data_IF_114829438421
#
_entry.id   IF_114829438421
#
_cell.length_a   1.000
_cell.length_b   1.000
_cell.length_c   1.000
_cell.angle_alpha   90.00
_cell.angle_beta   90.00
_cell.angle_gamma   90.00
#
_symmetry.space_group_name_H-M   'P 1'
#
loop_
_entity.id
_entity.type
_entity.pdbx_description
1 polymer ?
#
# COMPACT_ATOMS: atom_id res chain seq x y z
N UNK A 1 -16.28 -23.09 -6.19
CA UNK A 1 -14.91 -22.69 -5.83
C UNK A 1 -14.37 -23.14 -7.16
N UNK A 2 -13.87 -22.11 -8.10
CA UNK A 2 -12.90 -22.38 -9.54
C UNK A 2 -11.65 -22.16 -9.41
N UNK A 3 -10.85 -23.59 -9.31
CA UNK A 3 -9.59 -24.56 -9.18
C UNK A 3 -9.02 -23.66 -10.38
N UNK A 4 -8.07 -22.56 -10.82
CA UNK A 4 -7.75 -22.00 -11.83
C UNK A 4 -5.91 -21.86 -11.75
N UNK A 5 -5.58 -22.60 -12.73
CA UNK A 5 -3.91 -22.56 -12.97
C UNK A 5 -3.39 -21.41 -14.12
N UNK A 6 -2.83 -20.82 -13.08
CA UNK A 6 -2.25 -19.38 -13.83
C UNK A 6 -0.53 -19.51 -13.89
N UNK A 7 0.14 -18.87 -14.63
CA UNK A 7 1.62 -18.90 -14.99
C UNK A 7 2.05 -17.63 -15.24
N UNK A 8 2.38 -16.78 -14.31
CA UNK A 8 3.07 -15.47 -14.26
C UNK A 8 4.60 -15.47 -14.43
N UNK A 9 5.21 -14.37 -15.42
CA UNK A 9 6.52 -14.22 -15.74
C UNK A 9 6.67 -12.70 -14.43
N UNK A 10 7.67 -12.56 -13.99
CA UNK A 10 7.63 -11.29 -13.28
C UNK A 10 9.04 -10.97 -13.41
N UNK A 11 9.88 -10.08 -14.13
CA UNK A 11 11.21 -9.39 -14.11
C UNK A 11 11.05 -8.04 -13.39
N UNK A 12 12.12 -7.95 -12.99
CA UNK A 12 12.29 -6.65 -11.68
C UNK A 12 13.44 -6.24 -11.67
N UNK A 13 13.71 -4.86 -11.28
CA UNK A 13 15.06 -4.04 -10.85
C UNK A 13 14.61 -3.52 -9.46
N UNK A 14 15.36 -4.07 -8.51
CA UNK A 14 15.29 -3.29 -7.18
C UNK A 14 16.89 -2.15 -6.96
N UNK A 15 16.49 -1.08 -6.35
CA UNK A 15 17.22 0.17 -5.72
C UNK A 15 17.21 -0.13 -4.71
N UNK A 16 18.69 0.19 -3.92
CA UNK A 16 18.55 0.77 -2.56
C UNK A 16 19.48 1.74 -2.56
N UNK A 17 19.77 2.88 -2.05
CA UNK A 17 20.86 4.50 -2.72
C UNK A 17 19.89 4.93 -1.23
N UNK A 18 21.10 5.55 -0.92
CA UNK A 18 21.74 6.08 0.59
C UNK A 18 21.81 7.39 0.05
N UNK A 19 21.21 8.24 0.23
CA UNK A 19 21.90 9.73 -0.03
C UNK A 19 21.82 10.70 1.39
N UNK A 20 23.25 10.66 2.28
CA UNK A 20 23.63 10.85 3.64
C UNK A 20 22.78 9.29 4.31
N UNK A 21 21.98 10.49 5.79
CA UNK A 21 21.40 9.58 6.74
C UNK A 21 19.89 9.15 5.99
N UNK A 22 19.82 9.62 4.36
CA UNK A 22 18.53 9.09 3.59
C UNK A 22 18.39 8.03 3.32
N UNK A 23 17.71 7.50 3.01
CA UNK A 23 17.48 5.52 2.45
C UNK A 23 15.90 5.83 1.20
N UNK A 24 16.72 5.48 0.28
CA UNK A 24 15.45 5.09 -0.67
C UNK A 24 15.42 3.94 -1.10
N UNK A 25 14.11 2.78 -1.10
CA UNK A 25 14.23 1.19 -1.43
C UNK A 25 13.12 1.02 -2.70
N UNK A 26 13.24 1.18 -3.64
CA UNK A 26 12.39 1.25 -5.06
C UNK A 26 12.81 0.02 -5.99
N UNK A 27 11.62 -0.66 -6.31
CA UNK A 27 11.32 -1.38 -6.81
C UNK A 27 10.48 -1.27 -8.39
N UNK A 28 11.18 -1.81 -9.72
CA UNK A 28 10.31 -1.67 -10.83
C UNK A 28 10.29 -2.76 -11.45
N UNK A 29 8.82 -3.53 -11.09
CA UNK A 29 8.43 -4.76 -11.61
C UNK A 29 7.90 -4.90 -12.63
N UNK A 30 7.89 -5.97 -13.82
CA UNK A 30 6.94 -5.98 -15.24
C UNK A 30 6.57 -7.46 -15.41
N UNK A 31 5.08 -7.60 -15.13
CA UNK A 31 4.10 -9.04 -14.59
C UNK A 31 3.52 -9.07 -16.06
N UNK A 32 3.78 -10.72 -16.28
CA UNK A 32 2.99 -10.85 -17.65
C UNK A 32 2.36 -12.39 -17.04
N UNK A 33 1.41 -12.17 -17.24
CA UNK A 33 0.69 -13.57 -17.49
C UNK A 33 1.09 -14.61 -18.91
N UNK A 34 1.18 -15.44 -19.02
CA UNK A 34 2.04 -16.67 -19.67
C UNK A 34 1.21 -17.94 -20.11
N UNK A 35 1.05 -18.37 -21.60
CA UNK A 35 0.30 -19.61 -21.79
C UNK A 35 1.14 -20.55 -21.34
N UNK A 36 2.06 -20.98 -20.48
CA UNK A 36 2.47 -21.79 -20.39
C UNK A 36 2.71 -23.04 -18.97
N UNK A 37 3.15 -23.94 -19.00
CA UNK A 37 2.95 -25.25 -17.49
C UNK A 37 1.75 -25.43 -16.90
N UNK A 38 0.96 -25.32 -18.10
CA UNK A 38 -0.48 -25.60 -17.94
C UNK A 38 -1.84 -24.69 -17.65
N UNK A 39 -1.36 -24.09 -17.69
CA UNK A 39 -2.13 -22.34 -17.56
C UNK A 39 -3.28 -22.26 -18.39
N UNK A 40 -4.19 -22.42 -17.95
CA UNK A 40 -5.45 -22.61 -18.32
C UNK A 40 -5.88 -21.42 -19.51
N UNK A 41 -6.91 -21.37 -20.83
CA UNK A 41 -6.98 -20.47 -21.99
C UNK A 41 -7.58 -19.71 -20.80
N UNK A 42 -7.61 -18.33 -21.75
CA UNK A 42 -8.33 -17.45 -21.51
C UNK A 42 -9.03 -16.59 -22.19
N UNK A 43 -10.40 -17.67 -22.29
CA UNK A 43 -11.71 -17.61 -22.93
C UNK A 43 -12.35 -16.25 -23.02
N UNK A 44 -12.09 -15.52 -21.81
CA UNK A 44 -13.34 -14.03 -21.87
C UNK A 44 -12.22 -12.78 -22.46
N UNK A 45 -10.96 -13.11 -22.71
CA UNK A 45 -10.14 -12.06 -23.41
C UNK A 45 -10.39 -11.48 -24.33
N UNK A 46 -11.34 -12.70 -25.36
CA UNK A 46 -12.00 -12.95 -26.70
C UNK A 46 -12.88 -11.86 -26.80
N UNK A 47 -13.92 -11.09 -25.67
CA UNK A 47 -14.57 -10.61 -25.74
C UNK A 47 -15.02 -9.25 -24.60
N UNK A 48 -13.45 -8.76 -24.94
CA UNK A 48 -13.08 -7.54 -24.03
C UNK A 48 -13.13 -8.04 -22.82
N UNK A 49 -13.27 -8.79 -21.91
CA UNK A 49 -13.26 -9.21 -20.70
C UNK A 49 -12.10 -9.28 -19.94
N UNK A 50 -11.68 -9.40 -18.64
CA UNK A 50 -10.80 -9.63 -17.84
C UNK A 50 -9.63 -10.86 -18.55
N UNK A 51 -8.84 -10.59 -18.39
CA UNK A 51 -7.43 -11.19 -18.61
C UNK A 51 -6.45 -11.59 -17.75
N UNK A 52 -6.15 -12.97 -17.74
CA UNK A 52 -5.42 -14.24 -17.12
C UNK A 52 -3.67 -13.85 -17.73
N UNK A 53 -3.61 -13.44 -18.85
CA UNK A 53 -2.54 -12.99 -19.89
C UNK A 53 -2.17 -11.32 -19.76
N UNK A 54 -2.46 -10.61 -18.45
CA UNK A 54 -1.92 -9.36 -18.98
C UNK A 54 -0.58 -8.64 -18.88
N UNK A 55 -0.20 -7.60 -19.14
CA UNK A 55 0.76 -7.02 -19.06
C UNK A 55 0.78 -5.78 -17.88
N UNK A 56 1.89 -5.44 -17.06
CA UNK A 56 1.88 -4.96 -16.06
C UNK A 56 2.85 -4.20 -15.40
N UNK A 57 3.31 -2.96 -15.53
CA UNK A 57 4.39 -2.33 -14.65
C UNK A 57 3.54 -1.68 -13.13
N UNK A 58 4.59 -2.50 -12.12
CA UNK A 58 4.60 -2.38 -11.01
C UNK A 58 5.81 -1.46 -10.29
N UNK A 59 5.62 -0.23 -9.61
CA UNK A 59 6.95 0.20 -9.02
C UNK A 59 6.29 0.58 -7.54
N UNK A 60 6.92 -0.17 -6.73
CA UNK A 60 7.15 0.33 -5.30
C UNK A 60 8.46 0.93 -5.13
N UNK A 61 8.07 2.13 -4.64
CA UNK A 61 8.83 3.09 -3.91
C UNK A 61 8.86 3.63 -2.12
N UNK A 62 10.16 3.58 -1.67
CA UNK A 62 10.11 4.00 0.04
C UNK A 62 11.42 4.42 -0.15
N UNK A 63 11.30 5.99 0.51
CA UNK A 63 12.07 6.92 0.98
C UNK A 63 11.81 7.39 2.37
N UNK A 64 13.03 7.51 3.34
CA UNK A 64 13.40 7.76 4.70
C UNK A 64 13.98 8.56 4.68
N UNK A 65 13.40 9.98 5.25
CA UNK A 65 14.46 11.13 5.48
C UNK A 65 14.40 11.46 6.79
N UNK A 66 15.55 11.11 8.01
CA UNK A 66 15.84 11.78 8.93
C UNK A 66 16.37 13.14 8.87
N UNK A 67 15.51 13.93 10.08
CA UNK A 67 16.12 15.44 9.71
C UNK A 67 16.17 16.06 11.19
N UNK A 68 16.58 17.20 11.76
CA UNK A 68 16.65 17.74 13.26
C UNK A 68 15.60 19.01 12.42
N UNK A 69 14.79 19.14 13.47
CA UNK A 69 13.72 20.64 13.89
C UNK A 69 14.76 21.26 15.04
N UNK A 70 15.68 22.86 15.48
CA UNK A 70 16.04 22.25 15.97
C UNK A 70 16.75 21.46 16.95
N UNK A 71 16.89 21.67 18.26
CA UNK A 71 17.23 20.26 18.87
C UNK A 71 16.60 18.56 18.69
N UNK A 72 15.45 18.79 18.13
CA UNK A 72 14.37 17.85 18.11
C UNK A 72 14.64 16.77 17.10
N UNK A 73 14.86 15.65 17.17
CA UNK A 73 14.95 14.48 15.49
C UNK A 73 13.26 14.13 14.93
N UNK A 74 13.66 14.50 13.81
CA UNK A 74 12.31 13.73 13.09
C UNK A 74 12.76 12.80 11.76
N UNK A 75 11.63 12.16 11.60
CA UNK A 75 12.06 11.02 10.39
C UNK A 75 10.80 11.22 9.57
N UNK A 76 10.37 11.66 8.28
CA UNK A 76 9.72 11.81 7.26
C UNK A 76 9.98 10.34 6.38
N UNK A 77 8.51 9.70 6.21
CA UNK A 77 8.99 8.58 5.71
C UNK A 77 7.66 8.61 4.49
N UNK A 78 7.89 8.34 3.06
CA UNK A 78 6.78 8.27 1.96
C UNK A 78 6.97 7.23 1.48
N UNK A 79 5.57 6.72 1.00
CA UNK A 79 5.67 5.49 0.19
C UNK A 79 4.59 5.76 -0.68
N UNK A 80 5.19 5.23 -2.02
CA UNK A 80 4.07 4.84 -3.14
C UNK A 80 4.45 3.79 -3.86
N UNK A 81 3.21 2.86 -4.24
CA UNK A 81 3.05 1.76 -4.96
C UNK A 81 2.03 2.25 -5.68
N UNK A 82 2.50 2.23 -7.22
CA UNK A 82 1.51 2.22 -8.41
C UNK A 82 1.62 1.23 -9.19
N UNK A 83 0.53 0.88 -9.86
CA UNK A 83 0.22 -0.04 -11.08
C UNK A 83 -0.68 0.25 -12.41
N UNK A 84 0.19 -0.30 -13.40
CA UNK A 84 0.13 0.16 -14.56
C UNK A 84 -0.39 -1.16 -15.82
N UNK A 85 -1.65 -0.84 -16.24
CA UNK A 85 -1.52 -2.34 -17.31
C UNK A 85 -2.84 -1.47 -18.11
N UNK A 86 -2.38 -2.06 -19.64
CA UNK A 86 -3.80 -1.79 -20.85
C UNK A 86 -4.58 -2.69 -20.83
N UNK A 87 -4.27 -3.88 -20.41
CA UNK A 87 -5.25 -4.75 -20.19
C UNK A 87 -6.15 -4.96 -18.98
N UNK A 88 -7.79 -5.52 -19.64
CA UNK A 88 -8.56 -5.48 -18.25
C UNK A 88 -8.55 -6.69 -17.59
N UNK A 89 -7.69 -6.43 -15.88
CA UNK A 89 -8.04 -7.14 -14.82
C UNK A 89 -9.28 -8.29 -14.29
N UNK A 90 -8.62 -9.34 -13.59
CA UNK A 90 -9.76 -9.57 -12.69
C UNK A 90 -9.32 -8.71 -10.68
N UNK A 91 -10.54 -8.41 -10.19
CA UNK A 91 -10.67 -8.09 -9.33
C UNK A 91 -9.33 -8.33 -8.05
N UNK A 92 -8.78 -9.99 -8.43
CA UNK A 92 -7.93 -10.01 -7.91
C UNK A 92 -6.33 -9.11 -8.04
N UNK A 93 -6.59 -9.07 -9.31
CA UNK A 93 -5.38 -8.81 -9.66
C UNK A 93 -5.44 -7.06 -9.61
N UNK A 94 -6.29 -6.47 -9.01
CA UNK A 94 -6.82 -5.15 -9.24
C UNK A 94 -6.27 -4.25 -7.99
N UNK A 95 -5.44 -2.81 -7.96
CA UNK A 95 -4.88 -2.28 -6.94
C UNK A 95 -6.25 -1.62 -6.16
N UNK A 96 -6.37 -1.91 -5.22
CA UNK A 96 -7.16 -1.73 -4.31
C UNK A 96 -6.86 -0.21 -3.31
N UNK A 97 -7.61 -0.10 -2.72
CA UNK A 97 -7.33 1.54 -1.67
C UNK A 97 -8.45 2.26 -1.40
N UNK A 98 -8.27 2.22 0.10
CA UNK A 98 -9.02 2.52 1.41
C UNK A 98 -8.95 1.09 2.23
N UNK A 99 -8.26 1.45 2.88
CA UNK A 99 -7.86 0.31 3.62
C UNK A 99 -6.35 0.98 5.28
N UNK A 100 -5.72 -0.08 5.89
CA UNK A 100 -4.79 0.60 6.76
C UNK A 100 -3.02 -0.09 5.55
N UNK A 101 -3.75 -0.77 5.51
CA UNK A 101 -2.24 -0.91 4.49
C UNK A 101 -1.79 -0.02 2.78
N UNK A 102 -3.10 0.56 2.71
CA UNK A 102 -3.07 1.54 1.02
C UNK A 102 -3.40 3.02 1.69
N UNK A 103 -4.34 3.34 1.50
CA UNK A 103 -5.09 4.56 2.23
C UNK A 103 -5.32 4.61 3.55
N UNK A 104 -4.65 5.01 4.31
CA UNK A 104 -5.05 4.90 5.75
C UNK A 104 -6.09 6.20 6.44
N UNK A 105 -7.16 5.50 7.61
CA UNK A 105 -8.80 6.81 7.34
C UNK A 105 -9.90 6.01 6.92
N UNK A 106 -9.18 4.54 6.08
CA UNK A 106 -10.52 3.67 6.15
C UNK A 106 -10.77 2.43 7.08
N UNK A 107 -11.40 1.86 7.47
CA UNK A 107 -11.54 0.91 8.00
C UNK A 107 -11.50 -0.59 7.06
N UNK A 108 -11.84 -0.65 5.35
CA UNK A 108 -11.38 -1.48 4.61
C UNK A 108 -12.69 -2.42 4.29
N UNK A 109 -14.06 -1.97 4.99
CA UNK A 109 -15.05 -2.34 4.54
C UNK A 109 -15.34 -2.58 3.29
N UNK A 110 -14.98 -1.22 2.61
CA UNK A 110 -15.25 -0.70 1.43
C UNK A 110 -13.76 -0.12 0.73
N UNK A 111 -14.18 -0.60 -0.63
CA UNK A 111 -12.45 0.12 -0.95
C UNK A 111 -12.89 0.15 -2.62
N UNK A 112 -11.80 0.89 -2.84
CA UNK A 112 -12.18 1.40 -4.60
C UNK A 112 -11.16 0.02 -5.19
N UNK A 113 -11.70 -0.37 -6.33
CA UNK A 113 -10.40 -1.17 -6.85
C UNK A 113 -10.68 -1.09 -8.34
N UNK A 114 -9.37 -1.09 -9.42
CA UNK A 114 -8.95 -0.94 -10.93
C UNK A 114 -7.76 -1.34 -11.13
N UNK A 115 -8.07 -1.44 -12.60
CA UNK A 115 -6.64 -2.06 -13.37
C UNK A 115 -5.56 -0.87 -13.14
N UNK A 116 -5.71 -0.09 -12.56
CA UNK A 116 -4.65 1.06 -13.08
C UNK A 116 -4.89 1.68 -11.87
N UNK A 117 -3.89 2.21 -11.68
CA UNK A 117 -3.53 3.23 -9.92
C UNK A 117 -2.62 3.47 -9.37
N UNK A 118 -2.45 4.27 -8.11
CA UNK A 118 -1.74 4.50 -7.07
C UNK A 118 -2.32 4.41 -5.87
N UNK A 119 -1.30 4.51 -4.95
CA UNK A 119 -1.55 4.87 -3.56
C UNK A 119 -0.11 5.75 -3.03
N UNK A 120 -0.18 6.86 -2.93
CA UNK A 120 1.04 7.63 -1.90
C UNK A 120 0.67 8.05 -0.52
N UNK A 121 1.28 7.17 0.00
CA UNK A 121 1.44 7.48 2.41
C UNK A 121 2.66 8.84 2.18
N UNK A 122 2.22 9.35 3.15
CA UNK A 122 3.10 10.14 3.69
C UNK A 122 3.03 10.43 5.50
N UNK A 123 4.27 10.29 5.92
CA UNK A 123 4.14 10.06 7.77
C UNK A 123 5.31 10.52 8.24
N UNK A 124 5.09 12.17 8.85
CA UNK A 124 5.51 12.27 10.00
C UNK A 124 5.87 11.49 11.37
N UNK A 125 7.35 11.22 11.65
CA UNK A 125 7.53 10.71 13.10
C UNK A 125 8.08 11.20 13.93
N UNK A 126 8.05 11.54 14.84
CA UNK A 126 8.84 12.07 15.95
C UNK A 126 8.99 11.15 17.29
N UNK A 127 10.26 10.93 17.43
CA UNK A 127 10.89 10.14 18.58
C UNK A 127 10.94 10.60 19.74
N UNK A 128 10.66 10.11 20.61
CA UNK A 128 10.48 10.39 22.09
C UNK A 128 11.81 9.82 22.61
N UNK A 129 12.44 11.23 22.38
CA UNK A 129 13.48 10.72 23.26
C UNK A 129 14.42 9.50 23.19
N UNK A 130 14.95 8.72 24.30
CA UNK A 130 15.28 7.54 24.22
C UNK A 130 14.78 6.50 24.70
N UNK A 131 13.26 6.83 24.32
CA UNK A 131 12.35 5.09 25.42
C UNK A 131 12.38 4.66 23.94
N UNK A 132 12.68 4.31 22.51
CA UNK A 132 12.19 3.55 21.62
C UNK A 132 11.07 3.48 21.30
N UNK A 133 10.31 4.62 21.57
CA UNK A 133 8.50 5.00 20.98
C UNK A 133 8.89 6.02 20.27
N UNK A 134 7.91 6.25 19.26
CA UNK A 134 7.62 7.26 18.54
C UNK A 134 6.18 7.75 18.14
N UNK A 135 6.07 9.12 18.25
CA UNK A 135 4.69 9.44 17.60
C UNK A 135 4.53 9.48 16.27
N UNK A 136 3.64 9.58 15.38
CA UNK A 136 3.52 9.76 13.94
C UNK A 136 2.11 10.08 13.68
N UNK A 137 1.95 10.89 12.66
CA UNK A 137 1.09 11.58 11.76
C UNK A 137 1.47 11.39 10.54
N UNK A 138 0.00 11.30 9.54
CA UNK A 138 0.01 10.80 8.15
C UNK A 138 -0.77 11.25 7.47
N UNK A 139 -0.41 11.34 6.20
CA UNK A 139 -1.37 12.01 4.77
C UNK A 139 -1.11 11.28 4.03
N UNK A 140 -2.32 10.21 3.60
CA UNK A 140 -2.24 9.09 2.18
C UNK A 140 -3.43 9.61 1.17
N UNK A 141 -3.09 9.48 -0.13
CA UNK A 141 -4.32 9.86 -1.26
C UNK A 141 -3.45 8.58 -2.20
N UNK A 142 -5.06 8.26 -2.60
CA UNK A 142 -4.81 7.18 -3.71
C UNK A 142 -5.96 7.75 -4.78
N UNK A 143 -5.34 6.58 -5.79
CA UNK A 143 -6.45 7.06 -7.24
C UNK A 143 -6.32 5.88 -8.05
N UNK A 144 -8.06 5.47 -8.18
CA UNK A 144 -7.84 3.98 -9.13
C UNK A 144 -8.11 4.40 -10.57
N UNK A 145 -8.30 4.02 -11.97
CA UNK A 145 -8.18 4.08 -13.22
C UNK A 145 -8.65 2.70 -13.95
N UNK A 146 -9.38 2.77 -14.84
CA UNK A 146 -9.92 1.67 -15.79
C UNK A 146 -11.21 1.71 -16.15
N UNK A 147 -11.24 0.36 -16.70
CA UNK A 147 -12.44 0.14 -17.38
C UNK A 147 -13.24 0.10 -16.01
N UNK A 148 -12.80 -0.79 -15.12
CA UNK A 148 -13.53 -0.92 -14.00
C UNK A 148 -13.90 -0.03 -12.91
N UNK A 149 -13.38 0.81 -13.65
CA UNK A 149 -13.91 2.08 -12.36
C UNK A 149 -14.97 2.94 -12.89
N UNK A 150 -15.53 2.49 -13.85
CA UNK A 150 -16.82 3.39 -14.03
C UNK A 150 -17.95 2.98 -13.22
N UNK A 151 -18.34 1.82 -12.69
CA UNK A 151 -19.02 0.96 -11.57
C UNK A 151 -18.60 1.68 -10.35
N UNK A 152 -17.81 2.42 -10.16
CA UNK A 152 -17.40 2.53 -8.88
C UNK A 152 -18.16 4.22 -8.76
N UNK A 153 -18.30 4.36 -7.38
CA UNK A 153 -18.93 5.39 -6.62
C UNK A 153 -18.04 6.74 -6.29
N UNK A 154 -16.57 6.33 -7.03
CA UNK A 154 -15.64 7.94 -7.26
C UNK A 154 -14.25 6.72 -7.47
N UNK A 155 -13.48 7.50 -7.71
CA UNK A 155 -11.95 6.97 -7.95
C UNK A 155 -11.35 7.39 -7.26
N UNK A 156 -11.14 8.15 -6.23
CA UNK A 156 -10.44 8.47 -5.43
C UNK A 156 -10.59 9.08 -3.76
N UNK A 157 -9.37 8.34 -2.87
CA UNK A 157 -9.50 8.88 -1.63
C UNK A 157 -8.82 9.31 -1.20
N UNK A 158 -8.74 10.43 -0.04
CA UNK A 158 -7.76 10.94 1.15
C UNK A 158 -8.44 10.53 2.03
N UNK A 159 -7.01 10.41 3.35
CA UNK A 159 -7.03 10.30 4.83
C UNK A 159 -5.61 10.25 5.45
N UNK A 160 -6.39 10.49 6.45
CA UNK A 160 -5.12 11.35 7.47
C UNK A 160 -5.12 10.04 9.16
N UNK A 161 -4.08 10.00 9.41
CA UNK A 161 -3.68 8.88 10.85
C UNK A 161 -2.76 10.02 11.37
N UNK A 162 -3.38 9.59 12.88
CA UNK A 162 -1.78 9.87 14.21
C UNK A 162 -2.04 8.21 14.55
N UNK A 163 -0.75 8.49 15.20
CA UNK A 163 -0.46 6.73 16.05
C UNK A 163 1.32 6.62 16.66
N UNK A 164 1.35 6.10 17.76
CA UNK A 164 2.05 5.96 18.45
C UNK A 164 2.68 4.35 18.04
N UNK A 165 4.10 3.92 17.66
CA UNK A 165 4.57 2.53 17.52
C UNK A 165 6.08 2.93 18.21
N UNK A 166 6.38 1.36 19.07
CA UNK A 166 7.46 1.43 19.68
C UNK A 166 7.55 -0.25 20.05
N UNK A 167 8.64 -0.19 20.46
CA UNK A 167 9.45 -1.75 20.94
C UNK A 167 10.05 -1.86 22.51
N UNK A 168 10.03 -2.77 23.43
CA UNK A 168 10.67 -2.92 24.60
C UNK A 168 11.20 -4.54 24.52
N UNK A 169 12.42 -4.58 24.65
CA UNK A 169 12.86 -6.18 24.36
C UNK A 169 14.54 -6.13 25.17
N UNK A 170 14.13 -7.27 25.49
CA UNK A 170 16.00 -7.74 26.27
C UNK A 170 16.39 -8.66 24.94
N UNK A 171 17.96 -8.94 25.31
CA UNK A 171 18.38 -10.14 24.65
C UNK A 171 18.12 -11.54 25.07
N UNK A 172 18.07 -11.14 26.59
CA UNK A 172 17.03 -12.50 27.09
C UNK A 172 16.02 -13.20 27.15
N UNK A 173 15.25 -12.19 26.56
CA UNK A 173 13.47 -12.67 27.39
C UNK A 173 12.77 -12.14 25.73
N UNK A 174 13.36 -12.45 25.08
CA UNK A 174 12.52 -11.50 23.19
C UNK A 174 12.49 -10.37 23.69
N UNK A 175 11.90 -9.67 22.37
CA UNK A 175 11.46 -8.12 22.39
C UNK A 175 9.91 -7.92 21.71
N UNK A 176 8.94 -7.23 22.26
CA UNK A 176 7.54 -6.57 22.11
C UNK A 176 7.97 -5.30 21.25
N UNK A 177 7.19 -5.20 20.02
CA UNK A 177 6.52 -4.09 19.02
C UNK A 177 5.24 -4.14 19.23
N UNK A 178 5.19 -2.55 19.10
CA UNK A 178 3.77 -2.37 19.13
C UNK A 178 3.73 -1.06 18.25
N UNK A 179 2.04 -1.24 17.63
CA UNK A 179 1.43 0.43 16.35
C UNK A 179 0.15 0.12 17.06
N UNK A 180 -0.11 1.54 17.28
CA UNK A 180 -1.82 1.79 17.54
C UNK A 180 -2.17 3.15 16.86
N UNK A 181 -3.21 3.14 16.40
CA UNK A 181 -3.45 4.03 15.41
C UNK A 181 -5.02 4.73 15.68
N UNK A 182 -5.10 5.66 15.03
CA UNK A 182 -6.55 6.47 14.59
C UNK A 182 -6.29 7.02 13.50
N UNK A 183 -7.54 6.83 12.04
CA UNK A 183 -7.35 7.41 10.79
C UNK A 183 -8.84 7.93 10.93
N UNK A 184 -8.89 8.69 9.90
CA UNK A 184 -10.43 9.55 9.44
C UNK A 184 -10.08 9.79 7.97
N UNK A 185 -10.85 9.46 7.40
CA UNK A 185 -11.54 9.84 5.89
C UNK A 185 -11.25 11.76 5.64
N UNK A 186 -10.42 12.06 5.03
CA UNK A 186 -10.02 13.58 4.63
C UNK A 186 -10.95 13.80 3.60
N UNK A 187 -10.71 12.56 2.86
CA UNK A 187 -11.83 13.36 1.33
C UNK A 187 -12.48 11.00 1.13
N UNK A 188 -13.43 11.86 0.80
CA UNK A 188 -14.37 10.13 0.02
C UNK A 188 -15.11 11.05 -0.76
N UNK A 189 -15.81 9.62 -1.73
CA UNK A 189 -16.81 10.20 -2.50
C UNK A 189 -18.11 10.02 -1.75
N UNK A 190 -19.42 10.92 -2.60
CA UNK A 190 -20.08 11.18 -1.70
C UNK A 190 -20.90 9.91 -0.71
N UNK A 191 -21.28 9.09 -1.98
CA UNK A 191 -21.70 7.33 -1.71
C UNK A 191 -20.96 6.81 -1.56
N UNK A 192 -19.65 7.19 -1.09
CA UNK A 192 -18.43 6.08 -0.69
C UNK A 192 -18.63 5.73 1.12
N UNK A 193 -19.77 4.63 1.53
CA UNK A 193 -19.56 3.93 2.68
C UNK A 193 -18.25 3.91 3.57
N UNK A 194 -18.08 4.05 4.89
CA UNK A 194 -16.65 4.01 5.68
C UNK A 194 -17.37 4.73 6.67
N UNK A 195 -16.66 4.22 7.64
CA UNK A 195 -16.58 4.94 9.12
C UNK A 195 -15.74 6.51 9.48
N UNK A 196 -16.57 7.33 10.68
CA UNK A 196 -15.48 8.51 10.23
C UNK A 196 -14.70 8.79 10.80
N UNK A 197 -14.21 7.37 11.74
CA UNK A 197 -12.91 7.31 12.95
C UNK A 197 -12.60 5.69 12.41
N UNK A 198 -11.27 5.47 12.23
CA UNK A 198 -10.98 4.09 12.36
C UNK A 198 -10.24 3.91 13.23
N UNK A 199 -9.42 2.98 13.82
CA UNK A 199 -8.89 2.52 14.84
C UNK A 199 -8.03 1.17 14.99
N UNK A 200 -6.65 1.28 14.94
CA UNK A 200 -5.85 0.20 14.91
C UNK A 200 -4.80 -0.51 15.80
N UNK A 201 -4.47 -1.65 15.79
CA UNK A 201 -3.67 -1.92 17.18
C UNK A 201 -2.98 -2.81 16.30
N UNK A 202 -1.22 -3.19 16.12
CA UNK A 202 -1.16 -4.08 16.20
C UNK A 202 0.19 -4.22 17.12
N UNK A 203 0.78 -6.01 17.57
CA UNK A 203 1.23 -6.17 18.69
C UNK A 203 2.28 -7.47 17.69
N UNK A 204 3.96 -7.31 18.04
CA UNK A 204 4.19 -8.32 17.80
C UNK A 204 5.38 -8.91 18.71
N UNK A 205 5.59 -10.17 19.21
CA UNK A 205 6.52 -10.56 19.98
C UNK A 205 7.44 -11.46 19.36
N UNK A 206 9.01 -11.16 19.41
CA UNK A 206 9.68 -11.84 18.63
C UNK A 206 10.89 -12.52 19.75
N UNK A 207 11.24 -13.81 19.96
CA UNK A 207 11.69 -14.37 20.75
C UNK A 207 13.10 -14.61 20.51
#
# INVERSE_FOLDING_TARGET
QQRRNNTLLEVGVTDRHYFGPSQLDATLSFRQGIGAFGAQDDTLASFDGPTWRYRMMVLDANLSVPFKLAEQPFRYVTTIRGQFTNDRLYYEDDLTIGSRYTVRGFDGESQLAGERGFYWRNELQAPLGISGQALYVGLDYGRVYGPSTQALVGTQLAGAVIGMRGGVGSQKFGGVSYDVFLGTPVYKPEQFNTAGVTAGMQVVYQY
#
